data_IF_998264749701
#
_entry.id   IF_998264749701
#
_cell.length_a   1.000
_cell.length_b   1.000
_cell.length_c   1.000
_cell.angle_alpha   90.00
_cell.angle_beta   90.00
_cell.angle_gamma   90.00
#
_symmetry.space_group_name_H-M   'P 1'
#
loop_
_entity.id
_entity.type
_entity.pdbx_description
1 polymer ?
#
# COMPACT_ATOMS: atom_id res chain seq x y z
N UNK A 1 8.93 25.25 1.13
CA UNK A 1 8.68 24.83 2.56
C UNK A 1 9.81 23.89 3.08
N UNK A 2 9.86 24.25 4.11
CA UNK A 2 11.12 23.07 4.48
C UNK A 2 10.79 21.69 4.62
N UNK A 3 11.32 20.35 4.35
CA UNK A 3 10.43 19.17 4.64
C UNK A 3 10.74 19.08 6.18
N UNK A 4 9.87 18.49 6.84
CA UNK A 4 9.82 18.49 8.09
C UNK A 4 10.45 16.90 8.12
N UNK A 5 11.16 16.66 9.55
CA UNK A 5 11.43 15.08 9.55
C UNK A 5 10.32 14.49 9.78
N UNK A 6 9.86 13.56 9.11
CA UNK A 6 8.63 12.41 9.11
C UNK A 6 9.12 11.36 9.88
N UNK A 7 10.62 10.84 10.05
CA UNK A 7 11.18 9.72 11.05
C UNK A 7 10.92 10.25 12.32
N UNK A 8 11.62 11.49 12.78
CA UNK A 8 11.11 11.88 13.65
C UNK A 8 9.55 12.05 14.02
N UNK A 9 8.75 12.45 13.54
CA UNK A 9 7.29 13.11 13.61
C UNK A 9 7.11 11.47 14.07
N UNK A 10 7.23 10.40 13.44
CA UNK A 10 6.39 8.89 13.41
C UNK A 10 7.68 8.39 14.81
N UNK A 11 8.90 8.72 15.12
CA UNK A 11 9.31 8.28 16.45
C UNK A 11 8.73 9.09 18.09
N UNK A 12 8.27 9.63 17.44
CA UNK A 12 7.68 10.70 18.71
C UNK A 12 6.41 10.21 18.71
N UNK A 13 5.84 9.31 17.86
CA UNK A 13 4.68 8.75 18.20
C UNK A 13 4.14 7.33 18.15
N UNK A 14 5.49 7.04 18.57
CA UNK A 14 5.46 5.64 18.89
C UNK A 14 5.05 4.37 17.82
N UNK A 15 5.20 5.23 16.61
CA UNK A 15 4.63 4.28 15.41
C UNK A 15 5.42 3.51 14.24
N UNK A 16 7.19 4.01 14.78
CA UNK A 16 7.93 3.07 13.85
C UNK A 16 8.42 1.46 14.86
N UNK A 17 8.18 0.60 13.70
CA UNK A 17 8.50 -1.08 13.96
C UNK A 17 9.75 -0.96 13.83
N UNK A 18 10.25 -0.62 12.96
CA UNK A 18 11.58 -0.68 12.40
C UNK A 18 11.88 0.08 10.87
N UNK A 19 13.14 0.09 11.02
CA UNK A 19 12.86 1.15 9.64
C UNK A 19 14.50 0.65 8.91
N UNK A 20 14.69 1.03 7.37
CA UNK A 20 15.98 0.46 6.76
C UNK A 20 16.60 1.44 7.16
N UNK A 21 18.24 0.77 6.80
CA UNK A 21 19.42 1.93 6.47
C UNK A 21 18.69 2.94 5.76
N UNK A 22 19.38 4.22 6.11
CA UNK A 22 19.34 5.83 4.60
C UNK A 22 17.62 6.13 4.89
N UNK A 23 17.13 5.49 5.08
CA UNK A 23 15.72 6.02 5.02
C UNK A 23 15.78 7.50 5.85
N UNK A 24 15.80 8.09 6.40
CA UNK A 24 16.30 9.04 7.12
C UNK A 24 17.12 10.12 6.32
N UNK A 25 18.20 9.54 6.15
CA UNK A 25 18.96 10.55 5.14
C UNK A 25 18.31 10.81 3.66
N UNK A 26 17.55 10.05 3.31
CA UNK A 26 16.76 9.70 1.91
C UNK A 26 15.10 10.87 2.27
N UNK A 27 14.94 10.56 3.11
CA UNK A 27 13.43 11.75 3.49
C UNK A 27 13.56 13.18 3.36
N UNK A 28 15.31 12.96 4.10
CA UNK A 28 15.76 14.91 4.32
C UNK A 28 16.16 15.24 3.12
N UNK A 29 16.83 14.59 2.31
CA UNK A 29 17.20 15.10 1.04
C UNK A 29 16.30 16.03 -0.50
N UNK A 30 15.29 14.90 -0.19
CA UNK A 30 14.33 15.36 -1.23
C UNK A 30 13.01 14.89 -1.43
N UNK A 31 11.73 15.64 -1.57
CA UNK A 31 10.29 14.94 -1.63
C UNK A 31 10.72 13.68 -2.29
N UNK A 32 10.16 12.46 -1.41
CA UNK A 32 10.05 10.64 -1.74
C UNK A 32 8.75 10.62 -2.17
N UNK A 33 8.64 9.13 -3.02
CA UNK A 33 7.18 8.90 -2.21
C UNK A 33 7.03 7.33 -2.11
N UNK A 34 6.45 7.53 -1.23
CA UNK A 34 5.88 6.09 -0.55
C UNK A 34 4.32 5.34 -0.82
N UNK A 35 4.48 4.42 -0.98
CA UNK A 35 2.87 3.76 -0.35
C UNK A 35 2.50 2.99 0.78
N UNK A 36 1.29 2.40 0.68
CA UNK A 36 0.65 1.70 1.68
C UNK A 36 -0.86 1.14 1.29
N UNK A 37 -0.50 -0.48 0.95
CA UNK A 37 -1.25 -1.41 0.31
C UNK A 37 -2.76 -1.34 1.27
N UNK A 38 -3.62 -1.64 0.49
CA UNK A 38 -5.50 -1.72 1.22
C UNK A 38 -6.07 -2.66 0.35
N UNK A 39 -6.13 -3.83 0.93
CA UNK A 39 -7.34 -4.54 -0.02
C UNK A 39 -8.61 -4.26 0.38
N UNK A 40 -9.17 -4.14 -1.11
CA UNK A 40 -10.67 -3.35 -1.85
C UNK A 40 -11.88 -4.75 -1.36
N UNK A 41 -11.45 -5.41 0.12
CA UNK A 41 -12.76 -6.50 0.82
C UNK A 41 -13.80 -6.11 0.94
N UNK A 42 -14.02 -5.12 1.15
CA UNK A 42 -15.58 -4.04 1.66
C UNK A 42 -15.32 -3.01 1.15
N UNK A 43 -16.84 -2.00 1.24
CA UNK A 43 -16.86 -0.58 0.66
C UNK A 43 -16.14 0.21 1.89
N UNK A 44 -15.47 -0.35 2.98
CA UNK A 44 -15.27 0.53 3.77
C UNK A 44 -13.99 0.10 4.25
N UNK A 45 -13.42 1.09 5.17
CA UNK A 45 -12.15 1.08 6.04
C UNK A 45 -12.54 0.45 7.38
N UNK A 46 -11.59 -0.10 8.05
CA UNK A 46 -11.80 -0.52 9.27
C UNK A 46 -10.69 0.09 10.25
N UNK A 47 -10.84 0.38 11.62
CA UNK A 47 -10.23 0.93 12.56
C UNK A 47 -8.41 0.73 12.01
N UNK A 48 -8.41 -0.71 11.79
CA UNK A 48 -7.13 -1.48 11.65
C UNK A 48 -6.60 -0.45 10.60
N UNK A 49 -7.06 -0.21 9.72
CA UNK A 49 -6.38 0.72 8.45
C UNK A 49 -5.92 2.12 9.08
N UNK A 50 -6.71 2.54 10.18
CA UNK A 50 -6.50 4.28 10.11
C UNK A 50 -4.93 4.30 10.46
N UNK A 51 -4.30 3.35 11.11
CA UNK A 51 -3.05 3.68 11.83
C UNK A 51 -2.01 3.61 10.22
N UNK A 52 -2.45 2.81 8.96
CA UNK A 52 -1.58 2.95 7.92
C UNK A 52 -2.24 4.08 7.07
N UNK A 53 -3.21 4.64 7.07
CA UNK A 53 -3.60 5.45 6.67
C UNK A 53 -3.04 7.14 7.46
N UNK A 54 -3.29 6.99 8.44
CA UNK A 54 -2.09 8.05 9.54
C UNK A 54 -0.72 7.91 9.16
N UNK A 55 -0.15 7.18 8.84
CA UNK A 55 1.25 7.07 8.20
C UNK A 55 1.45 7.85 6.83
N UNK A 56 0.70 7.33 6.05
CA UNK A 56 0.65 8.57 4.92
C UNK A 56 0.30 10.16 4.83
N UNK A 57 -1.12 10.08 6.05
CA UNK A 57 -1.29 11.28 6.32
C UNK A 57 0.31 12.31 7.31
N UNK A 58 0.71 11.61 7.50
CA UNK A 58 2.23 12.29 8.16
C UNK A 58 2.85 12.41 7.48
N UNK A 59 3.20 11.45 6.46
CA UNK A 59 4.24 11.25 5.12
C UNK A 59 3.56 12.87 4.00
N UNK A 60 2.62 12.98 3.95
CA UNK A 60 1.87 13.99 3.19
C UNK A 60 2.09 15.34 4.26
N UNK A 61 1.94 15.43 5.17
CA UNK A 61 2.35 17.07 6.01
C UNK A 61 3.70 17.14 6.22
N UNK A 62 4.63 16.30 5.92
CA UNK A 62 5.92 16.40 5.76
C UNK A 62 6.69 16.69 4.47
N UNK A 63 5.86 17.03 3.64
CA UNK A 63 6.19 17.15 2.44
C UNK A 63 6.13 16.68 1.47
N UNK A 64 5.76 15.13 1.73
CA UNK A 64 5.99 14.16 0.60
C UNK A 64 4.98 13.51 0.37
N UNK A 65 5.16 12.46 -1.11
CA UNK A 65 3.66 12.29 -1.60
C UNK A 65 3.57 10.46 -1.31
N UNK A 66 2.47 10.42 -0.99
CA UNK A 66 1.78 9.53 -0.81
C UNK A 66 1.10 8.52 -1.88
N UNK A 67 0.79 7.11 -1.70
CA UNK A 67 0.32 7.02 -2.53
C UNK A 67 -0.31 5.48 -2.09
N UNK A 68 -2.12 5.66 -1.57
CA UNK A 68 -3.22 4.33 -1.51
C UNK A 68 -3.04 3.83 -2.77
N UNK A 69 -2.33 2.82 -1.96
CA UNK A 69 -2.43 1.45 -3.34
C UNK A 69 -3.38 0.35 -3.04
N UNK A 70 -4.47 0.65 -4.22
CA UNK A 70 -5.50 -0.70 -3.69
C UNK A 70 -5.43 -1.96 -4.15
N UNK A 71 -5.24 -2.87 -3.46
CA UNK A 71 -5.18 -4.62 -4.00
C UNK A 71 -5.70 -5.36 -4.70
N UNK A 72 -6.53 -4.43 -6.07
CA UNK A 72 -7.23 -5.05 -6.84
C UNK A 72 -7.36 -6.24 -7.08
N UNK A 73 -6.01 -6.25 -7.91
CA UNK A 73 -5.17 -7.78 -8.42
C UNK A 73 -4.92 -8.94 -7.34
N UNK A 74 -4.59 -8.48 -6.30
CA UNK A 74 -4.37 -9.52 -5.23
C UNK A 74 -5.79 -9.71 -4.44
N UNK A 75 -6.92 -8.72 -4.59
CA UNK A 75 -8.35 -9.07 -4.15
C UNK A 75 -8.67 -9.80 -4.74
N UNK A 76 -8.65 -10.31 -6.25
CA UNK A 76 -9.47 -11.36 -7.05
C UNK A 76 -8.50 -12.81 -6.70
N UNK A 77 -7.76 -12.87 -6.04
CA UNK A 77 -6.72 -14.07 -5.75
C UNK A 77 -7.36 -14.47 -4.80
N UNK A 78 -7.25 -13.63 -3.91
CA UNK A 78 -7.81 -13.53 -2.37
C UNK A 78 -6.39 -14.13 -1.41
N UNK A 79 -7.07 -13.46 -0.51
CA UNK A 79 -5.19 -13.65 0.57
C UNK A 79 -5.91 -14.66 1.68
N UNK A 80 -5.70 -16.04 1.72
CA UNK A 80 -6.03 -16.77 2.74
C UNK A 80 -5.51 -16.89 4.40
N UNK A 81 -5.29 -15.60 4.50
CA UNK A 81 -3.84 -15.27 5.66
C UNK A 81 -5.37 -15.46 7.25
N UNK A 82 -5.09 -16.32 8.13
CA UNK A 82 -5.84 -16.43 9.22
C UNK A 82 -7.23 -16.58 8.72
N UNK A 83 -7.73 -17.65 7.93
CA UNK A 83 -9.06 -17.59 7.86
C UNK A 83 -9.13 -19.20 7.02
N UNK A 84 -9.87 -20.30 7.99
CA UNK A 84 -9.92 -21.41 7.22
C UNK A 84 -11.13 -21.63 6.09
N UNK A 85 -11.47 -20.59 5.58
CA UNK A 85 -12.38 -20.50 4.07
C UNK A 85 -11.64 -19.73 3.24
N UNK A 86 -11.62 -19.73 2.01
CA UNK A 86 -11.57 -19.41 1.23
C UNK A 86 -11.69 -18.27 0.92
N UNK A 87 -11.75 -16.54 0.35
CA UNK A 87 -12.30 -15.42 0.56
C UNK A 87 -13.11 -15.58 -0.63
N UNK A 88 -14.32 -15.61 -0.78
CA UNK A 88 -15.14 -14.89 -2.22
C UNK A 88 -14.17 -14.06 -3.02
N UNK A 89 -14.17 -14.60 -4.06
CA UNK A 89 -13.22 -14.05 -5.30
C UNK A 89 -13.95 -12.34 -5.59
N UNK A 90 -13.74 -11.41 -5.45
CA UNK A 90 -14.61 -10.36 -6.17
C UNK A 90 -14.23 -10.19 -7.72
N UNK A 91 -15.68 -9.69 -8.21
CA UNK A 91 -15.93 -9.51 -9.49
C UNK A 91 -15.04 -8.11 -9.86
N UNK A 92 -14.44 -7.80 -10.80
CA UNK A 92 -14.11 -6.38 -10.94
C UNK A 92 -15.12 -4.96 -10.75
N UNK A 93 -16.67 -4.93 -10.75
CA UNK A 93 -17.68 -4.41 -10.93
C UNK A 93 -17.76 -3.90 -9.09
N UNK A 94 -17.78 -5.19 -8.28
CA UNK A 94 -17.44 -4.89 -6.66
C UNK A 94 -16.21 -3.94 -6.60
N UNK A 95 -15.46 -4.76 -6.88
CA UNK A 95 -13.35 -4.04 -6.69
C UNK A 95 -13.57 -2.82 -6.90
N UNK A 96 -13.98 -2.03 -8.15
CA UNK A 96 -13.83 -0.69 -8.89
C UNK A 96 -14.92 0.06 -7.64
N UNK A 97 -15.94 -0.71 -6.81
CA UNK A 97 -17.07 -0.13 -6.18
C UNK A 97 -16.15 -0.05 -4.64
N UNK A 98 -15.65 -0.74 -4.46
CA UNK A 98 -15.20 -0.69 -3.40
C UNK A 98 -13.79 0.19 -3.31
N UNK A 99 -13.30 0.38 -4.53
CA UNK A 99 -12.05 0.87 -4.61
C UNK A 99 -12.48 2.70 -4.22
N UNK A 100 -13.68 2.90 -5.16
CA UNK A 100 -14.11 4.39 -5.32
C UNK A 100 -14.89 4.87 -3.60
N UNK A 101 -15.60 3.93 -3.01
CA UNK A 101 -15.61 4.04 -1.62
C UNK A 101 -14.50 4.25 -0.80
N UNK A 102 -13.90 3.78 -1.06
CA UNK A 102 -12.41 3.62 -0.22
C UNK A 102 -11.46 5.09 -0.29
N UNK A 103 -11.45 5.42 -1.76
CA UNK A 103 -11.29 6.73 -2.15
C UNK A 103 -11.81 7.80 -1.06
N UNK A 104 -13.26 8.12 -1.48
CA UNK A 104 -13.83 8.67 -0.40
C UNK A 104 -13.37 9.09 0.97
N UNK A 105 -13.27 7.81 2.16
CA UNK A 105 -13.04 8.02 3.02
C UNK A 105 -11.33 8.51 3.28
N UNK A 106 -10.61 7.97 2.46
CA UNK A 106 -9.38 8.61 2.48
C UNK A 106 -9.07 10.17 1.97
N UNK A 107 -9.76 10.37 0.63
CA UNK A 107 -9.91 11.99 1.01
C UNK A 107 -10.32 13.27 1.99
N UNK A 108 -11.18 12.18 3.17
CA UNK A 108 -11.43 12.72 4.21
C UNK A 108 -9.84 13.44 4.77
N UNK A 109 -8.93 12.55 4.70
CA UNK A 109 -7.63 13.05 5.64
C UNK A 109 -6.28 12.74 4.90
N UNK A 110 -6.23 12.35 3.09
CA UNK A 110 -5.63 12.90 2.38
C UNK A 110 -5.63 13.68 1.23
N UNK A 111 -5.00 14.60 0.98
CA UNK A 111 -5.36 15.47 -0.37
C UNK A 111 -4.82 14.98 -1.76
N UNK A 112 -5.91 14.72 -1.96
CA UNK A 112 -5.89 13.97 -3.80
C UNK A 112 -6.04 15.47 -4.96
N UNK A 113 -6.36 16.01 -4.83
CA UNK A 113 -7.31 16.96 -5.72
C UNK A 113 -6.36 18.42 -5.82
N UNK A 114 -5.51 18.74 -5.24
CA UNK A 114 -4.76 20.03 -5.25
C UNK A 114 -4.20 20.10 -6.21
N UNK A 115 -3.05 20.99 -6.86
CA UNK A 115 -2.18 21.12 -7.62
C UNK A 115 -0.72 21.21 -6.77
N UNK A 116 -0.99 20.60 -5.37
CA UNK A 116 0.62 20.17 -4.51
C UNK A 116 1.60 19.36 -5.33
N UNK A 117 2.82 19.33 -5.81
CA UNK A 117 3.61 18.23 -5.80
C UNK A 117 3.13 17.30 -5.07
N UNK A 118 2.95 16.91 -3.98
CA UNK A 118 2.88 16.02 -3.14
C UNK A 118 1.57 15.80 -2.77
N UNK A 119 0.27 15.85 -3.36
CA UNK A 119 -0.41 15.34 -3.76
C UNK A 119 -0.91 13.99 -3.94
N UNK A 120 -1.83 13.87 -3.01
CA UNK A 120 -1.97 11.72 -2.99
C UNK A 120 -2.17 11.23 -4.17
N UNK A 121 -1.88 10.20 -4.62
CA UNK A 121 -2.50 9.24 -5.31
C UNK A 121 -3.14 7.92 -5.19
N UNK A 122 -4.00 7.53 -5.84
CA UNK A 122 -4.75 6.32 -5.32
C UNK A 122 -4.56 5.31 -6.74
N UNK A 123 -4.00 4.49 -6.79
CA UNK A 123 -3.66 3.56 -7.89
C UNK A 123 -4.15 2.24 -7.21
N UNK A 124 -4.25 1.56 -8.33
CA UNK A 124 -4.68 0.16 -8.22
C UNK A 124 -4.19 -1.11 -8.89
N UNK A 125 -3.80 -2.45 -8.20
CA UNK A 125 -2.40 -3.27 -8.38
C UNK A 125 -3.38 -3.98 -9.97
N UNK A 126 -4.78 -4.01 -10.14
CA UNK A 126 -5.41 -4.33 -11.19
C UNK A 126 -4.87 -4.28 -12.48
N UNK A 127 -4.86 -2.70 -12.24
CA UNK A 127 -4.43 -1.98 -14.28
C UNK A 127 -3.63 -2.37 -14.92
N UNK A 128 -2.02 -2.87 -13.95
CA UNK A 128 -1.15 -3.17 -14.83
C UNK A 128 -0.76 -4.69 -14.94
N UNK A 129 -1.71 -5.64 -13.96
CA UNK A 129 -1.30 -6.60 -13.26
C UNK A 129 -2.33 -7.61 -14.10
N UNK A 130 -3.30 -7.04 -14.59
CA UNK A 130 -4.18 -7.74 -15.75
C UNK A 130 -4.04 -7.90 -17.01
N UNK A 131 -2.58 -7.44 -17.66
CA UNK A 131 -1.83 -7.17 -19.13
C UNK A 131 -0.70 -8.25 -18.72
N UNK A 132 -0.27 -8.44 -17.90
CA UNK A 132 0.73 -9.72 -17.90
C UNK A 132 -0.40 -11.02 -17.97
N UNK A 133 0.58 -11.67 -18.76
CA UNK A 133 0.44 -13.55 -18.94
C UNK A 133 1.16 -14.22 -18.05
N UNK A 134 0.57 -15.30 -17.53
CA UNK A 134 1.50 -15.98 -17.14
C UNK A 134 3.00 -16.32 -17.47
N UNK A 135 3.03 -16.43 -18.58
CA UNK A 135 4.19 -16.99 -18.93
C UNK A 135 5.40 -15.25 -19.04
N UNK A 136 4.57 -14.79 -19.57
CA UNK A 136 5.21 -12.81 -19.17
C UNK A 136 5.96 -12.94 -17.52
N UNK A 137 4.81 -12.71 -16.66
CA UNK A 137 5.21 -12.77 -15.51
C UNK A 137 6.31 -13.89 -14.97
N UNK A 138 6.49 -15.29 -15.68
CA UNK A 138 7.47 -16.34 -14.93
C UNK A 138 8.52 -15.49 -15.87
N UNK A 139 8.77 -15.44 -17.14
CA UNK A 139 9.86 -14.91 -17.65
C UNK A 139 10.89 -13.80 -16.81
N UNK A 140 9.58 -12.54 -16.80
CA UNK A 140 10.30 -11.29 -16.41
C UNK A 140 10.52 -11.02 -14.94
N UNK A 141 9.66 -11.48 -14.26
CA UNK A 141 9.53 -11.59 -12.66
C UNK A 141 9.28 -12.13 -12.11
N UNK A 142 9.56 -13.80 -12.25
CA UNK A 142 9.52 -15.22 -11.38
C UNK A 142 11.03 -15.96 -11.37
N UNK A 143 11.92 -15.03 -12.22
CA UNK A 143 13.08 -15.46 -12.13
C UNK A 143 14.07 -14.70 -11.24
N UNK A 144 13.59 -13.35 -10.58
CA UNK A 144 14.12 -12.71 -9.48
C UNK A 144 13.87 -12.47 -8.41
N UNK A 145 12.57 -13.89 -7.81
CA UNK A 145 12.08 -14.21 -6.59
C UNK A 145 12.45 -15.56 -6.62
N UNK A 146 13.45 -16.16 -5.81
CA UNK A 146 13.74 -17.35 -5.58
C UNK A 146 12.97 -17.57 -4.42
N UNK A 147 12.44 -19.30 -4.71
CA UNK A 147 11.52 -20.23 -3.74
C UNK A 147 11.96 -19.52 -2.27
N UNK A 148 13.55 -19.41 -1.72
CA UNK A 148 14.11 -19.72 -0.52
C UNK A 148 14.18 -17.94 -0.10
N UNK A 149 14.24 -16.91 -1.08
CA UNK A 149 13.90 -15.65 -0.64
C UNK A 149 12.62 -15.95 -0.14
N UNK A 150 11.19 -15.92 -0.96
CA UNK A 150 9.70 -16.16 -0.38
C UNK A 150 9.69 -17.06 0.93
N UNK A 151 10.49 -18.20 1.01
CA UNK A 151 10.31 -18.68 2.25
C UNK A 151 10.96 -17.87 3.73
N UNK A 152 11.80 -17.70 3.69
CA UNK A 152 12.43 -16.51 4.60
C UNK A 152 11.71 -15.13 4.79
N UNK A 153 10.31 -15.25 4.48
CA UNK A 153 9.13 -14.01 4.62
C UNK A 153 8.46 -14.39 5.78
N UNK A 154 8.46 -13.92 6.83
CA UNK A 154 7.28 -13.92 7.95
C UNK A 154 5.88 -14.20 7.28
N UNK A 155 5.37 -13.68 6.26
CA UNK A 155 3.98 -13.92 6.03
C UNK A 155 3.95 -15.58 4.97
N UNK A 156 5.11 -15.88 5.07
CA UNK A 156 5.16 -17.51 3.89
C UNK A 156 4.90 -18.68 4.65
N UNK A 157 5.51 -18.24 6.11
CA UNK A 157 5.71 -19.27 7.38
C UNK A 157 3.95 -19.23 8.44
N UNK A 158 3.17 -18.65 7.49
CA UNK A 158 1.63 -18.27 8.31
C UNK A 158 1.22 -19.59 7.85
N UNK A 159 1.44 -20.24 6.66
CA UNK A 159 0.27 -21.35 5.94
C UNK A 159 1.81 -22.69 6.08
N UNK A 160 2.89 -23.05 6.65
CA UNK A 160 3.75 -24.08 7.05
C UNK A 160 2.95 -24.25 8.93
#
# INVERSE_FOLDING_TARGET
MAIKNFVEELEWRGMIHSIMPGTQEQLQKEMSTAYVGIDPTADSLHIGHLVSVMILKHFQMCGHRPIALVGGATGMIGDPSGKSQERNLLDEKTLRHNQEAIKRQLAKLLDFDSDAPNAAALVNNYDWMKEFTFLDFIRDIGKLITVNYMMAKDLSLIHI
#
